data_IF_762263708720
#
_entry.id   IF_762263708720
#
_cell.length_a   1.000
_cell.length_b   1.000
_cell.length_c   1.000
_cell.angle_alpha   90.00
_cell.angle_beta   90.00
_cell.angle_gamma   90.00
#
_symmetry.space_group_name_H-M   'P 1'
#
loop_
_entity.id
_entity.type
_entity.pdbx_description
1 polymer ?
#
# COMPACT_ATOMS: atom_id res chain seq x y z
N UNK A 1 -5.59 14.46 -6.11
CA UNK A 1 -5.39 13.46 -7.13
C UNK A 1 -6.16 12.04 -6.88
N UNK A 2 -6.95 11.49 -7.44
CA UNK A 2 -6.83 9.84 -7.09
C UNK A 2 -5.63 8.86 -7.10
N UNK A 3 -5.76 8.03 -5.90
CA UNK A 3 -4.49 7.09 -6.14
C UNK A 3 -4.88 5.82 -6.55
N UNK A 4 -4.46 5.09 -7.37
CA UNK A 4 -4.78 3.65 -7.86
C UNK A 4 -3.60 2.70 -7.53
N UNK A 5 -4.01 1.67 -7.68
CA UNK A 5 -3.27 0.58 -6.88
C UNK A 5 -3.39 -0.62 -7.92
N UNK A 6 -2.17 -1.32 -8.62
CA UNK A 6 -2.13 -2.24 -9.68
C UNK A 6 -1.15 -2.96 -9.02
N UNK A 7 -0.94 -4.73 -10.13
CA UNK A 7 0.40 -5.02 -9.46
C UNK A 7 0.19 -5.94 -8.66
N UNK A 8 -1.34 -6.56 -8.09
CA UNK A 8 -1.14 -7.62 -7.23
C UNK A 8 -0.45 -9.00 -7.69
N UNK A 9 -0.74 -9.67 -6.40
CA UNK A 9 0.18 -11.09 -6.53
C UNK A 9 -1.28 -11.83 -7.16
N UNK A 10 -1.08 -12.69 -8.44
CA UNK A 10 -2.00 -13.58 -9.18
C UNK A 10 -1.44 -14.48 -9.02
N UNK A 11 -0.59 -15.27 -8.17
CA UNK A 11 -0.81 -16.59 -8.01
C UNK A 11 -2.12 -16.80 -6.94
N UNK A 12 -2.58 -18.71 -7.34
CA UNK A 12 -3.24 -18.79 -6.82
C UNK A 12 -2.67 -19.41 -5.33
N UNK A 13 -3.33 -19.58 -4.42
CA UNK A 13 -2.80 -19.72 -2.91
C UNK A 13 -3.04 -21.13 -2.75
N UNK A 14 -2.61 -21.87 -1.88
CA UNK A 14 -3.00 -23.35 -1.37
C UNK A 14 -3.03 -23.03 0.30
N UNK A 15 -2.30 -22.05 0.49
CA UNK A 15 -2.76 -21.97 2.63
C UNK A 15 -3.30 -20.90 2.57
N UNK A 16 -3.54 -20.60 4.00
CA UNK A 16 -4.26 -19.29 4.80
C UNK A 16 -3.14 -18.27 4.42
N UNK A 17 -3.59 -17.49 4.43
CA UNK A 17 -2.56 -15.88 5.14
C UNK A 17 -2.91 -15.25 5.76
N UNK A 18 -2.34 -15.14 7.03
CA UNK A 18 -3.01 -14.19 7.83
C UNK A 18 -3.34 -12.66 7.04
N UNK A 19 -4.57 -12.09 7.95
CA UNK A 19 -4.92 -11.02 7.64
C UNK A 19 -4.08 -9.91 8.39
N UNK A 20 -3.85 -9.12 7.36
CA UNK A 20 -3.16 -8.31 8.19
C UNK A 20 -3.61 -6.89 7.94
N UNK A 21 -3.78 -5.55 8.68
CA UNK A 21 -4.05 -4.47 8.15
C UNK A 21 -2.90 -3.63 7.50
N UNK A 22 -3.39 -3.02 6.08
CA UNK A 22 -2.42 -2.45 5.39
C UNK A 22 -2.24 -1.17 5.62
N UNK A 23 -1.57 -0.08 4.85
CA UNK A 23 -1.94 1.52 4.99
C UNK A 23 -1.98 1.54 3.54
N UNK A 24 -3.30 2.51 3.20
CA UNK A 24 -3.16 2.71 1.81
C UNK A 24 -2.62 4.23 2.03
N UNK A 25 -1.47 5.00 1.32
CA UNK A 25 -0.81 6.34 1.45
C UNK A 25 -0.86 7.10 -0.26
N UNK A 26 -0.63 8.14 -0.52
CA UNK A 26 -0.13 8.60 -1.81
C UNK A 26 0.10 8.24 -2.56
N UNK A 27 1.45 7.60 -1.91
CA UNK A 27 2.08 6.44 -3.31
C UNK A 27 2.06 4.47 -2.94
N UNK A 28 0.78 4.01 -2.49
CA UNK A 28 0.35 2.47 -3.04
C UNK A 28 0.17 2.87 -1.83
N UNK A 29 -0.01 1.06 -1.34
CA UNK A 29 0.28 0.23 -0.25
C UNK A 29 1.19 -0.32 0.44
N UNK A 30 1.00 -0.13 1.99
CA UNK A 30 2.35 -0.57 2.85
C UNK A 30 1.93 -2.06 3.33
N UNK A 31 2.73 -2.96 3.59
CA UNK A 31 3.71 -3.37 2.66
C UNK A 31 3.39 -3.46 1.28
N UNK A 32 4.08 -3.53 0.38
CA UNK A 32 4.08 -2.94 -0.85
C UNK A 32 3.21 -3.83 -1.38
N UNK A 33 2.59 -3.53 -2.99
CA UNK A 33 1.74 -3.77 -3.95
C UNK A 33 1.72 -5.52 -3.89
N UNK A 34 2.80 -6.24 -4.34
CA UNK A 34 3.06 -7.25 -4.88
C UNK A 34 2.86 -8.29 -3.88
N UNK A 35 2.98 -7.78 -2.42
CA UNK A 35 1.99 -8.84 -1.39
C UNK A 35 0.90 -8.66 -1.15
N UNK A 36 0.00 -8.25 -1.72
CA UNK A 36 -1.66 -8.17 -1.86
C UNK A 36 -2.14 -8.80 -2.93
N UNK A 37 -2.25 -10.45 -2.18
CA UNK A 37 -2.98 -11.30 -3.14
C UNK A 37 -4.50 -10.78 -4.10
N UNK A 38 -4.01 -10.96 -5.31
CA UNK A 38 -5.52 -10.57 -6.13
C UNK A 38 -6.71 -11.05 -6.30
N UNK A 39 -6.53 -12.33 -5.66
CA UNK A 39 -7.75 -13.53 -5.34
C UNK A 39 -8.41 -13.36 -4.10
N UNK A 40 -9.73 -12.66 -4.19
CA UNK A 40 -10.76 -13.09 -2.91
C UNK A 40 -10.78 -14.60 -2.89
N UNK A 41 -10.84 -15.46 -1.87
CA UNK A 41 -11.60 -17.11 -2.29
C UNK A 41 -13.07 -16.34 -1.27
N UNK A 42 -14.04 -17.21 -2.13
CA UNK A 42 -15.75 -17.06 -1.16
C UNK A 42 -15.35 -18.73 -0.53
N UNK A 43 -16.56 -18.23 0.67
CA UNK A 43 -16.74 -18.50 1.85
C UNK A 43 -17.35 -20.21 1.85
N UNK A 44 -17.49 -20.54 0.63
CA UNK A 44 -18.13 -22.02 0.47
C UNK A 44 -17.27 -23.28 0.08
N UNK A 45 -16.65 -22.73 -1.21
CA UNK A 45 -15.91 -23.64 -1.56
C UNK A 45 -14.60 -23.98 -1.20
N UNK A 46 -13.77 -22.40 -1.13
CA UNK A 46 -12.65 -22.06 -0.63
C UNK A 46 -12.48 -21.47 1.08
N UNK A 47 -13.07 -22.06 2.09
CA UNK A 47 -13.54 -21.33 3.59
C UNK A 47 -11.99 -21.32 3.74
N UNK A 48 -11.33 -21.89 4.03
CA UNK A 48 -10.08 -21.55 4.50
C UNK A 48 -9.39 -20.69 3.71
N UNK A 49 -8.70 -20.44 2.97
CA UNK A 49 -8.50 -19.30 2.38
C UNK A 49 -9.32 -18.02 1.88
N UNK A 50 -10.61 -17.87 2.17
CA UNK A 50 -11.30 -17.03 2.30
C UNK A 50 -11.18 -16.02 4.03
N UNK A 51 -10.46 -14.89 3.17
CA UNK A 51 -9.48 -14.31 4.25
C UNK A 51 -9.85 -12.92 4.16
N UNK A 52 -10.79 -12.10 4.59
CA UNK A 52 -11.10 -10.80 4.26
C UNK A 52 -9.73 -9.78 4.22
N UNK A 53 -9.26 -8.95 3.21
CA UNK A 53 -8.42 -7.59 3.25
C UNK A 53 -8.72 -6.77 3.64
N UNK A 54 -7.81 -6.24 4.38
CA UNK A 54 -7.57 -4.85 5.40
C UNK A 54 -7.17 -3.63 5.62
N UNK A 55 -7.34 -2.82 5.26
CA UNK A 55 -6.60 -0.96 4.27
C UNK A 55 -7.27 -0.21 5.62
N UNK A 56 -6.12 0.28 6.31
CA UNK A 56 -6.26 1.86 6.74
C UNK A 56 -5.69 3.00 5.50
N UNK A 57 -7.08 3.91 5.51
CA UNK A 57 -6.64 5.07 4.78
C UNK A 57 -7.11 6.41 5.96
N UNK A 58 -6.52 7.57 5.61
CA UNK A 58 -6.52 8.89 5.99
C UNK A 58 -7.22 9.44 4.84
N UNK A 59 -8.18 10.00 4.52
CA UNK A 59 -8.35 10.89 3.45
C UNK A 59 -8.93 12.73 4.22
N UNK A 60 -8.73 13.46 3.21
CA UNK A 60 -8.67 15.30 3.39
C UNK A 60 -10.22 15.70 3.69
N UNK A 61 -10.94 15.27 2.71
CA UNK A 61 -11.78 15.07 2.07
C UNK A 61 -13.38 14.34 2.07
N UNK A 62 -14.06 14.43 2.01
CA UNK A 62 -15.21 13.56 1.46
C UNK A 62 -14.94 13.16 -0.33
N UNK A 63 -14.45 11.73 -0.27
CA UNK A 63 -13.94 10.97 -1.46
C UNK A 63 -15.05 9.70 -1.52
N UNK A 64 -14.12 9.05 -2.26
CA UNK A 64 -14.66 6.93 -2.68
C UNK A 64 -13.72 6.21 -2.33
N UNK A 65 -13.93 5.53 -1.88
CA UNK A 65 -13.17 3.92 -2.32
C UNK A 65 -13.47 3.37 -3.21
N UNK A 66 -13.20 2.67 -4.15
CA UNK A 66 -13.26 1.81 -5.10
C UNK A 66 -12.57 0.24 -4.94
N UNK A 67 -13.14 -0.60 -5.61
CA UNK A 67 -12.22 -2.01 -5.72
C UNK A 67 -13.13 -2.57 -7.08
N UNK A 68 -11.60 -2.57 -8.35
CA UNK A 68 -11.76 -2.84 -9.57
C UNK A 68 -11.77 -4.59 -9.82
N UNK A 69 -12.95 -5.65 -9.70
CA UNK A 69 -12.39 -6.54 -10.29
C UNK A 69 -12.21 -6.99 -11.36
N UNK A 70 -11.41 -8.07 -11.89
CA UNK A 70 -10.60 -8.66 -13.42
C UNK A 70 -12.07 -9.37 -14.23
N UNK A 71 -12.09 -10.56 -12.79
CA UNK A 71 -12.49 -11.60 -13.12
C UNK A 71 -13.23 -12.40 -11.96
N UNK A 72 -14.04 -13.47 -12.42
CA UNK A 72 -14.52 -14.31 -11.09
C UNK A 72 -14.85 -15.39 -11.79
N UNK A 73 -15.04 -16.77 -11.07
CA UNK A 73 -14.52 -17.98 -11.26
C UNK A 73 -16.03 -18.15 -12.29
N UNK A 74 -15.71 -18.92 -13.40
CA UNK A 74 -16.85 -19.64 -14.26
C UNK A 74 -17.52 -20.43 -13.47
N UNK A 75 -17.30 -21.20 -12.72
CA UNK A 75 -18.34 -22.16 -11.55
C UNK A 75 -19.16 -21.85 -10.77
N UNK A 76 -19.19 -20.80 -9.99
CA UNK A 76 -19.76 -20.49 -9.65
C UNK A 76 -19.87 -18.87 -8.82
N UNK A 77 -20.96 -18.24 -8.18
CA UNK A 77 -21.46 -16.80 -8.25
C UNK A 77 -20.17 -16.45 -6.64
N UNK A 78 -19.14 -15.31 -7.18
CA UNK A 78 -18.94 -14.57 -6.33
C UNK A 78 -19.50 -13.00 -5.55
N UNK A 79 -19.19 -12.72 -4.46
CA UNK A 79 -19.59 -11.41 -4.18
C UNK A 79 -18.62 -10.44 -3.55
N UNK A 80 -18.39 -9.58 -3.94
CA UNK A 80 -17.61 -8.47 -3.36
C UNK A 80 -18.23 -8.02 -2.33
N UNK A 81 -17.52 -7.63 -1.41
CA UNK A 81 -18.81 -6.86 0.26
C UNK A 81 -17.06 -5.45 0.67
N UNK A 82 -17.76 -4.87 0.80
CA UNK A 82 -17.03 -4.06 1.60
C UNK A 82 -17.99 -3.01 2.45
N UNK A 83 -17.01 -3.28 3.92
CA UNK A 83 -16.80 -2.59 5.14
C UNK A 83 -16.26 -1.63 5.44
N UNK A 84 -16.88 -0.56 6.10
CA UNK A 84 -16.39 0.89 6.31
C UNK A 84 -16.29 0.78 7.35
N UNK A 85 -15.40 1.12 8.40
CA UNK A 85 -15.48 0.84 10.11
C UNK A 85 -15.97 -0.26 10.75
N UNK A 86 -16.12 -1.56 9.93
CA UNK A 86 -16.64 -2.35 10.71
C UNK A 86 -18.50 -1.97 10.47
N UNK A 87 -19.00 -1.46 9.30
CA UNK A 87 -20.15 -0.76 8.97
C UNK A 87 -20.21 -1.67 7.69
N UNK A 88 -20.74 -2.45 6.98
CA UNK A 88 -21.35 -2.55 5.91
C UNK A 88 -21.74 -1.63 4.91
N UNK A 89 -20.90 -1.36 4.07
CA UNK A 89 -21.18 0.16 3.17
C UNK A 89 -21.92 -0.45 1.45
N UNK A 90 -21.01 -1.50 0.87
CA UNK A 90 -21.64 -1.84 -0.26
C UNK A 90 -21.12 -3.30 -0.74
N UNK A 91 -22.35 -4.07 -1.61
CA UNK A 91 -22.01 -4.97 -1.67
C UNK A 91 -22.48 -5.83 -3.50
N UNK A 92 -21.33 -6.22 -4.21
CA UNK A 92 -21.63 -6.60 -5.69
C UNK A 92 -21.92 -7.99 -5.70
N UNK A 93 -22.82 -8.45 -6.33
CA UNK A 93 -22.91 -9.72 -6.91
C UNK A 93 -22.17 -10.15 -8.58
N UNK A 94 -21.48 -11.29 -8.69
CA UNK A 94 -20.56 -11.49 -9.64
C UNK A 94 -21.25 -12.93 -9.90
N UNK A 95 -21.66 -12.82 -10.88
CA UNK A 95 -22.01 -14.11 -11.57
C UNK A 95 -20.87 -14.99 -12.40
N UNK A 96 -21.17 -16.49 -11.98
CA UNK A 96 -19.97 -16.54 -13.00
C UNK A 96 -19.51 -16.26 -14.29
N UNK A 97 -18.29 -16.49 -14.68
CA UNK A 97 -17.45 -15.39 -16.23
C UNK A 97 -17.90 -13.79 -16.13
N UNK A 98 -17.91 -13.36 -14.82
CA UNK A 98 -17.88 -11.88 -15.33
C UNK A 98 -16.82 -11.25 -15.20
N UNK A 99 -16.99 -10.36 -16.18
CA UNK A 99 -15.87 -9.66 -16.75
C UNK A 99 -16.00 -8.10 -16.09
N UNK A 100 -14.87 -7.27 -16.37
CA UNK A 100 -14.67 -6.14 -15.50
C UNK A 100 -15.75 -5.66 -15.03
N UNK A 101 -15.54 -5.35 -13.29
CA UNK A 101 -17.08 -4.33 -12.67
C UNK A 101 -16.15 -3.89 -11.46
N UNK A 102 -16.67 -2.86 -11.18
CA UNK A 102 -16.39 -2.06 -10.11
C UNK A 102 -16.93 -1.81 -8.93
N UNK A 103 -16.37 -1.62 -7.54
CA UNK A 103 -17.66 -1.56 -6.60
C UNK A 103 -17.06 -0.26 -5.94
N UNK A 104 -18.21 1.04 -5.50
CA UNK A 104 -17.50 2.12 -5.13
C UNK A 104 -17.88 2.54 -4.19
N UNK A 105 -17.59 3.00 -2.91
CA UNK A 105 -18.51 3.15 -1.46
C UNK A 105 -17.46 4.66 -0.98
N UNK A 106 -18.82 5.50 -0.68
CA UNK A 106 -18.53 7.22 -0.20
C UNK A 106 -17.65 6.65 1.12
N UNK A 107 -16.38 7.88 1.19
CA UNK A 107 -15.58 7.95 2.35
C UNK A 107 -15.85 9.48 2.52
N UNK A 108 -16.12 9.51 4.32
CA UNK A 108 -16.17 10.96 4.66
C UNK A 108 -14.91 11.43 4.97
N UNK A 109 -14.37 12.72 5.15
CA UNK A 109 -13.09 13.04 5.26
C UNK A 109 -12.47 12.51 7.17
N UNK A 110 -11.59 11.82 6.84
CA UNK A 110 -11.20 11.87 8.18
C UNK A 110 -10.20 9.77 8.30
N UNK A 111 -10.17 9.30 9.05
CA UNK A 111 -9.20 7.97 8.76
C UNK A 111 -10.63 6.87 8.94
N UNK A 112 -10.09 5.68 8.13
CA UNK A 112 -10.64 4.77 7.88
C UNK A 112 -10.40 3.36 8.02
N UNK A 113 -10.81 2.47 8.13
CA UNK A 113 -10.85 0.69 8.19
C UNK A 113 -11.56 0.08 6.93
N UNK A 114 -11.08 -0.24 6.24
CA UNK A 114 -11.84 -0.90 4.31
C UNK A 114 -11.85 -2.26 4.57
N UNK A 115 -12.65 -2.98 4.87
CA UNK A 115 -12.76 -4.42 4.45
C UNK A 115 -13.23 -5.16 3.37
N UNK A 116 -12.59 -5.63 2.34
CA UNK A 116 -12.41 -6.05 1.35
C UNK A 116 -12.84 -7.76 1.56
N UNK A 117 -13.62 -8.71 1.41
CA UNK A 117 -13.92 -10.07 1.58
C UNK A 117 -14.93 -10.26 0.28
N UNK A 118 -14.67 -11.71 -0.06
CA UNK A 118 -15.46 -12.28 -1.12
C UNK A 118 -16.52 -13.31 0.01
N UNK A 119 -17.54 -12.99 0.16
CA UNK A 119 -18.91 -13.29 0.57
C UNK A 119 -19.67 -14.20 -0.01
N UNK A 120 -19.43 -14.90 -1.05
CA UNK A 120 -19.88 -15.58 -2.04
C UNK A 120 -19.16 -17.07 -2.00
N UNK A 121 -19.65 -17.74 -3.28
CA UNK A 121 -19.09 -19.23 -3.32
C UNK A 121 -18.16 -19.50 -3.47
N UNK A 122 -17.41 -18.91 -4.40
CA UNK A 122 -16.23 -19.12 -5.13
C UNK A 122 -15.23 -17.55 -5.33
N UNK A 123 -14.17 -18.00 -5.87
CA UNK A 123 -12.83 -16.86 -6.03
C UNK A 123 -13.54 -15.43 -7.08
N UNK A 124 -12.69 -14.23 -6.63
CA UNK A 124 -12.74 -13.50 -7.41
C UNK A 124 -11.40 -13.02 -7.61
N UNK A 125 -11.41 -12.26 -8.54
CA UNK A 125 -9.29 -11.80 -8.93
C UNK A 125 -9.91 -10.14 -9.36
N UNK A 126 -9.23 -9.41 -8.11
CA UNK A 126 -8.61 -7.75 -7.91
C UNK A 126 -8.35 -7.92 -9.26
N UNK A 127 -7.90 -6.32 -9.76
CA UNK A 127 -7.66 -5.59 -10.66
C UNK A 127 -6.81 -4.41 -10.91
N UNK A 128 -7.66 -3.50 -9.36
CA UNK A 128 -7.16 -2.87 -8.88
C UNK A 128 -7.52 -2.00 -7.55
N UNK A 129 -7.44 -1.07 -6.62
CA UNK A 129 -7.72 -0.18 -5.56
C UNK A 129 -7.86 0.85 -5.89
N UNK A 130 -8.93 2.09 -6.03
CA UNK A 130 -8.70 3.34 -6.15
C UNK A 130 -9.03 4.30 -5.05
N UNK A 131 -8.59 4.91 -4.54
CA UNK A 131 -8.84 5.98 -3.67
C UNK A 131 -9.04 7.30 -3.94
N UNK A 132 -10.11 8.16 -3.81
CA UNK A 132 -10.11 9.65 -5.01
C UNK A 132 -9.26 10.98 -4.41
N UNK A 133 -9.28 10.51 -2.97
CA UNK A 133 -8.16 11.21 -2.50
C UNK A 133 -7.77 10.48 -1.11
N UNK A 134 -6.14 10.98 -1.14
CA UNK A 134 -5.53 10.34 0.26
C UNK A 134 -4.72 11.47 0.56
N UNK A 135 -4.51 11.57 2.17
CA UNK A 135 -3.62 11.79 2.91
C UNK A 135 -2.72 11.05 3.04
N UNK A 136 -1.05 12.18 2.32
CA UNK A 136 0.08 11.10 2.54
C UNK A 136 0.90 11.82 3.73
N UNK A 137 1.35 11.37 4.54
CA UNK A 137 1.98 12.05 6.11
C UNK A 137 3.09 12.41 5.58
N UNK A 138 3.39 11.60 4.46
CA UNK A 138 5.12 12.41 4.18
C UNK A 138 4.96 13.02 2.43
N UNK A 139 5.57 13.45 1.73
CA UNK A 139 6.11 12.97 0.79
C UNK A 139 7.40 12.26 0.09
N UNK A 140 7.52 11.63 -0.91
CA UNK A 140 8.47 10.89 -0.80
C UNK A 140 8.92 10.89 -2.17
N UNK A 141 10.22 11.30 -2.95
CA UNK A 141 10.67 11.50 -4.46
C UNK A 141 11.78 10.01 -4.55
N UNK A 142 12.07 9.34 -5.44
CA UNK A 142 12.02 8.21 -5.16
C UNK A 142 13.29 8.31 -6.62
N UNK A 143 14.47 8.21 -6.95
CA UNK A 143 15.12 7.92 -8.28
C UNK A 143 15.70 6.60 -8.29
N UNK A 144 15.95 5.95 -8.73
CA UNK A 144 16.15 4.69 -8.97
C UNK A 144 16.56 3.88 -10.50
N UNK A 145 18.05 3.20 -10.03
CA UNK A 145 18.66 2.39 -11.34
C UNK A 145 18.87 0.81 -11.21
N UNK A 146 17.54 0.22 -11.30
CA UNK A 146 17.40 -1.34 -10.99
C UNK A 146 18.10 -2.73 -11.28
N UNK A 147 19.34 -1.42 -12.20
CA UNK A 147 20.34 -2.65 -13.11
C UNK A 147 21.24 -2.51 -12.08
N UNK A 148 21.89 -1.49 -11.77
CA UNK A 148 23.03 -0.62 -10.78
C UNK A 148 22.55 -1.31 -9.32
N UNK A 149 21.55 -1.53 -9.04
CA UNK A 149 20.61 -1.12 -7.78
C UNK A 149 21.92 -0.06 -6.39
N UNK A 150 20.80 0.72 -7.24
CA UNK A 150 21.44 2.35 -6.78
C UNK A 150 19.93 2.90 -6.91
N UNK A 151 19.41 3.55 -5.30
CA UNK A 151 18.81 4.60 -5.30
C UNK A 151 19.18 5.60 -4.06
N UNK A 152 18.66 7.10 -5.03
CA UNK A 152 18.43 8.05 -4.40
C UNK A 152 16.61 8.28 -4.09
N UNK A 153 16.67 8.65 -2.48
CA UNK A 153 15.19 9.18 -2.08
C UNK A 153 15.52 10.21 -1.08
N UNK A 154 14.23 11.47 -1.35
CA UNK A 154 14.13 12.41 -0.73
C UNK A 154 13.08 12.05 -0.22
N UNK A 155 12.65 12.25 1.26
CA UNK A 155 11.47 12.33 2.21
C UNK A 155 11.02 13.42 3.05
N UNK A 156 9.93 14.29 2.89
CA UNK A 156 9.39 15.23 3.14
C UNK A 156 8.32 15.04 4.11
N UNK A 157 8.77 15.45 5.07
CA UNK A 157 7.24 15.82 6.45
C UNK A 157 6.24 16.56 5.43
N UNK A 158 4.67 15.88 5.74
CA UNK A 158 3.78 16.60 4.67
C UNK A 158 3.80 18.06 5.77
N UNK A 159 3.86 18.28 7.19
CA UNK A 159 3.49 19.57 7.70
C UNK A 159 4.90 20.44 7.75
N UNK A 160 5.87 20.00 7.12
CA UNK A 160 7.18 20.63 6.90
C UNK A 160 6.87 21.63 5.72
N UNK A 161 6.11 22.63 6.17
CA UNK A 161 5.81 23.55 5.05
C UNK A 161 7.32 24.98 5.46
N UNK A 162 6.82 25.67 4.22
CA UNK A 162 7.93 27.03 4.36
C UNK A 162 7.36 27.84 5.45
N UNK A 163 5.75 27.86 5.70
CA UNK A 163 5.04 28.57 6.69
C UNK A 163 5.31 28.14 8.46
N UNK A 164 5.25 26.93 8.64
CA UNK A 164 5.93 26.12 9.42
C UNK A 164 7.37 26.26 10.04
N UNK A 165 8.24 26.18 8.60
CA UNK A 165 9.30 26.38 9.22
C UNK A 165 10.13 28.06 9.53
N UNK A 166 9.37 28.58 8.69
CA UNK A 166 9.31 30.26 8.93
C UNK A 166 8.62 30.66 10.45
N UNK A 167 7.82 29.73 10.98
CA UNK A 167 6.91 30.01 12.46
C UNK A 167 7.97 29.07 12.89
N UNK A 168 9.02 28.45 13.22
CA UNK A 168 10.26 27.66 13.93
C UNK A 168 9.07 26.36 14.54
N UNK A 169 8.15 25.83 13.70
CA UNK A 169 7.12 24.85 14.15
C UNK A 169 7.70 23.41 13.43
N UNK A 170 7.66 22.75 14.81
CA UNK A 170 8.25 21.52 13.98
C UNK A 170 7.03 20.50 14.31
N UNK A 171 7.03 19.58 13.15
CA UNK A 171 5.55 18.74 12.94
C UNK A 171 5.91 17.85 13.92
N UNK A 172 5.10 17.24 14.45
CA UNK A 172 4.55 15.67 14.98
C UNK A 172 5.76 14.59 14.44
N UNK A 173 6.44 14.07 15.25
CA UNK A 173 7.64 13.14 14.44
C UNK A 173 6.50 11.78 13.63
N UNK A 174 6.94 11.53 12.48
CA UNK A 174 6.57 9.90 11.84
C UNK A 174 7.07 9.31 12.05
N UNK A 175 6.70 7.79 12.51
CA UNK A 175 7.51 6.66 12.13
C UNK A 175 7.02 6.00 11.09
N UNK A 176 8.03 5.56 10.01
CA UNK A 176 7.58 4.93 8.63
C UNK A 176 8.66 3.93 8.78
N UNK A 177 8.62 2.71 7.67
CA UNK A 177 9.02 2.01 7.23
C UNK A 177 8.98 2.85 5.66
N UNK A 178 10.13 2.63 5.00
CA UNK A 178 10.58 2.70 3.82
C UNK A 178 10.70 1.14 3.06
N UNK A 179 9.75 1.43 1.98
CA UNK A 179 10.01 0.48 1.02
C UNK A 179 10.08 0.40 -0.54
N UNK A 180 11.20 0.03 -0.49
CA UNK A 180 11.70 -0.42 -2.54
C UNK A 180 11.61 -1.44 -3.31
N UNK A 181 11.06 -1.83 -4.00
CA UNK A 181 10.58 -2.47 -4.72
C UNK A 181 11.70 -2.82 -6.07
N UNK A 182 11.73 -3.93 -6.61
CA UNK A 182 12.10 -4.52 -7.94
C UNK A 182 13.37 -4.07 -7.94
N UNK A 183 14.29 -4.17 -6.11
CA UNK A 183 16.06 -4.06 -6.48
C UNK A 183 16.51 -5.11 -6.12
N UNK A 184 17.64 -5.42 -7.48
CA UNK A 184 18.40 -6.74 -7.25
C UNK A 184 18.53 -7.86 -6.44
N UNK A 185 18.85 -8.54 -6.19
CA UNK A 185 19.16 -9.92 -4.64
C UNK A 185 20.61 -9.09 -4.67
N UNK A 186 20.57 -9.26 -3.16
CA UNK A 186 22.16 -8.31 -2.91
C UNK A 186 22.18 -7.91 -1.21
N UNK A 187 23.83 -7.62 -1.04
CA UNK A 187 23.88 -6.89 0.26
C UNK A 187 23.84 -5.44 -0.26
N UNK A 188 23.30 -4.22 0.57
CA UNK A 188 22.90 -3.12 0.28
C UNK A 188 23.61 -2.06 1.42
N UNK A 189 24.08 -1.01 1.03
CA UNK A 189 24.27 -0.26 2.31
C UNK A 189 23.09 1.10 1.92
N UNK A 190 22.54 1.36 3.13
CA UNK A 190 21.72 2.47 3.30
C UNK A 190 22.16 3.42 3.91
N UNK A 191 22.37 4.51 3.60
CA UNK A 191 22.66 5.80 4.16
C UNK A 191 21.85 6.83 4.53
N UNK A 192 21.35 7.40 5.75
CA UNK A 192 20.27 8.45 5.80
C UNK A 192 20.89 9.73 6.04
N UNK A 193 20.74 10.70 5.67
CA UNK A 193 21.43 12.37 5.55
C UNK A 193 20.23 13.11 5.68
N UNK A 194 20.89 14.22 6.51
CA UNK A 194 19.99 15.23 6.19
C UNK A 194 20.41 16.21 5.12
N UNK A 195 19.65 16.37 4.37
CA UNK A 195 19.32 17.22 3.45
C UNK A 195 19.93 18.59 3.27
N UNK A 196 20.04 19.47 4.55
CA UNK A 196 20.04 20.37 4.90
C UNK A 196 21.83 21.12 5.13
N UNK A 197 22.27 20.00 6.03
CA UNK A 197 23.39 20.19 6.60
C UNK A 197 24.54 19.53 5.58
N UNK A 198 23.75 18.05 5.26
CA UNK A 198 25.12 17.39 4.42
C UNK A 198 25.03 16.22 5.52
N UNK A 199 24.78 16.05 6.48
CA UNK A 199 25.44 15.28 7.42
C UNK A 199 25.10 13.60 7.40
N UNK A 200 25.67 12.41 7.36
CA UNK A 200 25.05 11.34 7.53
C UNK A 200 24.82 10.80 9.13
N UNK A 201 23.38 10.76 9.28
CA UNK A 201 21.99 10.76 10.47
C UNK A 201 22.72 9.11 10.75
N UNK A 202 22.69 8.51 10.06
CA UNK A 202 22.70 6.84 10.14
C UNK A 202 23.14 5.73 8.82
N UNK A 203 23.56 4.69 9.04
CA UNK A 203 23.89 4.11 8.18
C UNK A 203 23.22 2.31 8.63
N UNK A 204 22.94 1.60 7.58
CA UNK A 204 22.48 0.21 7.55
C UNK A 204 22.56 -0.64 6.50
N UNK A 205 23.26 -1.64 6.82
CA UNK A 205 23.40 -2.65 5.69
C UNK A 205 22.41 -4.01 6.01
N UNK A 206 21.48 -3.94 4.72
CA UNK A 206 20.55 -4.78 4.45
C UNK A 206 20.67 -5.34 3.13
N UNK A 207 20.18 -6.46 3.55
CA UNK A 207 19.97 -7.57 2.04
C UNK A 207 18.57 -8.28 1.38
N UNK A 208 18.87 -7.66 0.00
CA UNK A 208 17.63 -7.99 -0.52
C UNK A 208 17.39 -9.02 -1.20
N UNK A 209 16.46 -10.15 -1.20
CA UNK A 209 15.89 -11.48 -1.73
C UNK A 209 16.14 -11.73 -2.60
N UNK A 210 14.90 -12.65 -3.42
CA UNK A 210 14.40 -12.67 -4.47
C UNK A 210 13.14 -12.31 -4.93
N UNK A 211 12.54 -11.92 -3.58
CA UNK A 211 11.33 -10.92 -3.85
C UNK A 211 11.36 -9.72 -3.94
N UNK A 212 12.94 -9.55 -4.51
CA UNK A 212 13.31 -7.69 -4.81
C UNK A 212 12.73 -6.72 -4.41
N UNK A 213 12.65 -7.10 -2.87
CA UNK A 213 12.34 -5.87 -1.59
C UNK A 213 12.83 -5.56 -0.55
N UNK A 214 13.73 -4.20 -1.03
CA UNK A 214 14.39 -3.39 0.30
C UNK A 214 13.67 -3.12 1.46
N UNK A 215 13.38 -3.13 2.97
CA UNK A 215 12.66 -3.21 3.74
C UNK A 215 13.53 -2.05 4.77
N UNK A 216 13.14 -1.04 5.44
CA UNK A 216 13.92 -1.01 6.79
C UNK A 216 13.17 0.65 7.22
N UNK A 217 13.19 0.44 8.71
CA UNK A 217 12.44 1.78 9.56
C UNK A 217 13.50 2.83 9.30
N UNK A 218 13.26 3.93 8.91
CA UNK A 218 13.54 5.46 8.84
C UNK A 218 13.49 5.77 10.50
N UNK A 219 14.37 6.99 10.88
CA UNK A 219 14.00 7.84 12.07
C UNK A 219 13.19 8.67 11.83
N UNK A 220 12.67 9.00 12.67
CA UNK A 220 11.40 9.53 13.57
C UNK A 220 11.42 11.14 12.24
N UNK A 221 10.82 11.09 11.51
CA UNK A 221 10.55 12.22 10.59
C UNK A 221 9.94 13.21 11.18
N UNK A 222 10.90 14.38 11.35
CA UNK A 222 10.08 15.73 11.79
C UNK A 222 9.95 16.47 10.51
N UNK A 223 11.28 16.70 9.70
CA UNK A 223 11.08 17.82 8.96
C UNK A 223 11.41 16.90 7.37
N UNK A 224 12.67 16.69 7.17
CA UNK A 224 13.06 15.98 5.88
C UNK A 224 14.45 14.49 5.94
N UNK A 225 14.21 13.81 5.10
CA UNK A 225 15.60 13.16 5.33
C UNK A 225 15.87 12.67 3.65
N UNK A 226 16.69 12.92 3.49
CA UNK A 226 17.56 12.02 1.89
C UNK A 226 18.43 10.52 2.58
N UNK A 227 17.89 9.69 1.40
CA UNK A 227 18.68 8.14 1.31
C UNK A 227 19.06 8.13 0.53
N UNK A 228 20.58 7.76 0.34
CA UNK A 228 21.53 7.23 -0.75
C UNK A 228 21.84 5.75 -0.27
N UNK A 229 20.86 4.54 -1.19
CA UNK A 229 21.13 3.05 -0.93
C UNK A 229 21.84 3.06 -2.21
N UNK A 230 22.71 1.78 -2.15
CA UNK A 230 23.47 1.17 -3.11
C UNK A 230 23.53 -0.26 -2.53
N UNK A 231 24.01 -0.84 -3.61
CA UNK A 231 24.45 -2.43 -3.65
C UNK A 231 26.37 -2.62 -3.52
N UNK A 232 26.61 -3.43 -2.30
CA UNK A 232 27.64 -3.74 -1.95
C UNK A 232 28.21 -4.61 -3.13
#
# INVERSE_FOLDING_TARGET
>A
QPVRVEGFNRQFRTEPVMAATRVFSGDGIYPGVAGVPAYLYGQTYNRELAQPQMYRVTVPVDTYFEAGVRASSEQAMARLAISVDDVPAAEMRLSPGTRPAALRVPLAAGEHVIVLENTGEDWLELEYLEVGAIVAPARVLTLRDTTEGVALAWIQHRDYTWENAAAEVTPEPLEMTYLLDEMPPGRYLVELWDPLTGEVLGEESLRVREDGLLRFDLLPLTRQLALRIFRQ
#
